data_IF_353627481767
#
_entry.id   IF_353627481767
#
_cell.length_a   1.000
_cell.length_b   1.000
_cell.length_c   1.000
_cell.angle_alpha   90.00
_cell.angle_beta   90.00
_cell.angle_gamma   90.00
#
_symmetry.space_group_name_H-M   'P 1'
#
loop_
_entity.id
_entity.type
_entity.pdbx_description
1 polymer ?
#
# COMPACT_ATOMS: atom_id res chain seq x y z
N UNK A 1 -52.30 -42.34 10.73
CA UNK A 1 -53.37 -41.02 10.75
C UNK A 1 -52.59 -40.10 10.11
N UNK A 2 -53.00 -39.15 9.19
CA UNK A 2 -52.49 -37.61 8.66
C UNK A 2 -52.17 -38.05 7.01
N UNK A 3 -53.15 -37.55 6.15
CA UNK A 3 -52.85 -37.58 5.08
C UNK A 3 -53.57 -36.17 5.10
N UNK A 4 -52.71 -35.04 4.18
CA UNK A 4 -53.33 -33.82 3.81
C UNK A 4 -54.30 -33.59 3.06
N UNK A 5 -55.10 -32.88 3.45
CA UNK A 5 -56.59 -32.60 2.61
C UNK A 5 -56.62 -30.96 2.68
N UNK A 6 -57.20 -30.44 1.35
CA UNK A 6 -57.10 -29.00 0.62
C UNK A 6 -58.41 -28.12 1.50
N UNK A 7 -58.00 -26.85 0.93
CA UNK A 7 -59.22 -26.10 0.08
C UNK A 7 -59.03 -24.61 1.43
N UNK A 8 -59.10 -23.54 1.08
CA UNK A 8 -60.16 -22.38 1.13
C UNK A 8 -60.21 -21.44 -0.13
N UNK A 9 -61.36 -20.97 -0.87
CA UNK A 9 -61.59 -20.10 -2.00
C UNK A 9 -62.90 -19.47 -1.28
N UNK A 10 -62.35 -17.91 -2.09
CA UNK A 10 -63.86 -17.28 -1.60
C UNK A 10 -63.65 -15.74 -1.12
N UNK A 11 -63.66 -14.54 -1.74
CA UNK A 11 -64.47 -13.68 -3.12
C UNK A 11 -65.46 -13.05 -1.80
N UNK A 12 -65.36 -11.66 -1.94
CA UNK A 12 -66.47 -11.14 -2.24
C UNK A 12 -66.43 -9.17 -2.16
N UNK A 13 -66.46 -8.36 -2.62
CA UNK A 13 -67.17 -7.50 -3.09
C UNK A 13 -66.41 -5.85 -2.55
N UNK A 14 -66.26 -5.12 -3.83
CA UNK A 14 -66.02 -3.25 -3.71
C UNK A 14 -66.60 -2.91 -3.13
N UNK A 15 -66.77 -1.38 -2.88
CA UNK A 15 -66.38 -0.60 -4.23
C UNK A 15 -65.52 0.97 -4.22
N UNK A 16 -64.99 1.67 -5.10
CA UNK A 16 -64.94 2.87 -5.61
C UNK A 16 -65.23 3.95 -4.41
N UNK A 17 -64.37 5.36 -3.88
CA UNK A 17 -64.70 7.08 -4.57
C UNK A 17 -63.33 7.16 -5.12
N UNK A 18 -63.52 8.39 -6.11
CA UNK A 18 -63.27 9.57 -6.12
C UNK A 18 -61.64 10.51 -6.20
N UNK A 19 -61.51 11.23 -6.97
CA UNK A 19 -60.31 11.84 -7.34
C UNK A 19 -59.81 13.46 -6.12
N UNK A 20 -59.47 13.88 -5.85
CA UNK A 20 -58.20 14.83 -6.68
C UNK A 20 -56.96 15.28 -5.88
N UNK A 21 -55.96 15.49 -6.60
CA UNK A 21 -54.71 16.36 -6.26
C UNK A 21 -54.68 16.95 -4.24
N UNK A 22 -53.23 17.20 -4.25
CA UNK A 22 -52.66 18.59 -3.79
C UNK A 22 -51.31 18.16 -3.40
N UNK A 23 -50.32 18.72 -4.49
CA UNK A 23 -48.99 18.83 -4.41
C UNK A 23 -48.25 19.29 -3.06
N UNK A 24 -47.37 19.36 -2.45
CA UNK A 24 -46.14 19.85 -1.95
C UNK A 24 -44.98 18.38 -1.33
N UNK A 25 -44.05 19.39 -1.91
CA UNK A 25 -42.65 18.74 -1.27
C UNK A 25 -42.09 19.80 0.06
N UNK A 26 -41.62 18.77 0.80
CA UNK A 26 -41.24 19.55 2.54
C UNK A 26 -39.64 19.63 2.08
N UNK A 27 -38.73 20.14 1.45
CA UNK A 27 -37.40 20.79 1.54
C UNK A 27 -36.56 20.66 3.10
N UNK A 28 -35.88 19.67 3.64
CA UNK A 28 -35.35 20.19 4.80
C UNK A 28 -34.14 20.77 4.29
N UNK A 29 -33.56 21.97 4.43
CA UNK A 29 -32.23 22.17 4.64
C UNK A 29 -32.07 22.35 5.95
N UNK A 30 -30.51 21.59 6.37
CA UNK A 30 -30.41 21.31 7.77
C UNK A 30 -29.45 22.85 8.02
N UNK A 31 -29.88 23.96 8.88
CA UNK A 31 -29.09 24.74 9.43
C UNK A 31 -27.70 24.55 9.52
N UNK A 32 -26.85 25.59 9.12
CA UNK A 32 -25.33 25.49 9.09
C UNK A 32 -24.84 26.63 10.34
N UNK A 33 -24.20 26.76 11.40
CA UNK A 33 -24.25 27.70 12.36
C UNK A 33 -23.24 29.00 11.79
N UNK A 34 -24.53 30.23 12.10
CA UNK A 34 -23.28 31.48 11.98
C UNK A 34 -22.22 31.75 12.65
N UNK A 35 -21.62 32.28 11.63
CA UNK A 35 -20.10 32.91 12.36
C UNK A 35 -19.95 34.18 12.41
N UNK A 36 -20.81 35.08 13.25
CA UNK A 36 -20.38 36.46 13.56
C UNK A 36 -19.16 36.99 13.93
N UNK A 37 -18.85 37.28 13.16
CA UNK A 37 -17.45 38.11 13.08
C UNK A 37 -16.93 38.63 11.52
N UNK A 38 -18.20 39.81 10.95
CA UNK A 38 -17.78 40.16 10.21
C UNK A 38 -18.43 41.72 10.29
N UNK A 39 -19.10 41.94 11.25
CA UNK A 39 -20.46 43.52 11.57
C UNK A 39 -19.34 44.65 11.70
N UNK A 40 -18.22 44.41 11.26
CA UNK A 40 -17.32 45.59 11.29
C UNK A 40 -16.41 46.21 10.42
N UNK A 41 -17.17 45.82 9.26
CA UNK A 41 -16.55 47.08 8.04
C UNK A 41 -17.65 47.33 7.02
N UNK A 42 -18.28 48.74 7.71
CA UNK A 42 -19.25 49.78 6.46
C UNK A 42 -18.42 50.28 5.70
N UNK A 43 -18.81 49.38 4.68
CA UNK A 43 -17.66 50.07 3.29
C UNK A 43 -17.36 49.01 2.35
N UNK A 44 -18.15 47.78 2.84
CA UNK A 44 -17.55 46.13 1.73
C UNK A 44 -18.76 46.08 0.86
N UNK A 45 -19.92 46.92 0.70
CA UNK A 45 -21.02 46.10 0.07
C UNK A 45 -20.91 46.39 -1.50
N UNK A 46 -19.97 47.32 -2.50
CA UNK A 46 -19.56 47.77 -3.66
C UNK A 46 -18.50 47.02 -4.00
N UNK A 47 -17.21 46.81 -2.85
CA UNK A 47 -16.09 45.58 -2.98
C UNK A 47 -16.08 44.29 -3.32
N UNK A 48 -17.02 44.01 -2.54
CA UNK A 48 -17.75 42.36 -2.21
C UNK A 48 -18.14 42.13 -3.39
N UNK A 49 -19.22 42.85 -3.85
CA UNK A 49 -20.08 42.35 -5.16
C UNK A 49 -18.89 42.75 -6.44
N UNK A 50 -18.36 43.06 -6.35
CA UNK A 50 -16.88 43.36 -7.83
C UNK A 50 -16.13 41.98 -7.28
N UNK A 51 -16.26 41.80 -6.01
CA UNK A 51 -15.08 40.63 -5.48
C UNK A 51 -15.74 39.20 -6.18
N UNK A 52 -17.11 39.02 -5.79
CA UNK A 52 -17.73 37.90 -6.24
C UNK A 52 -18.23 37.93 -7.74
N UNK A 53 -18.67 39.15 -8.75
CA UNK A 53 -18.01 39.16 -10.06
C UNK A 53 -17.00 38.99 -10.36
N UNK A 54 -15.81 39.48 -10.34
CA UNK A 54 -14.81 38.66 -10.44
C UNK A 54 -14.32 37.44 -9.90
N UNK A 55 -14.49 37.05 -8.77
CA UNK A 55 -14.71 35.41 -8.31
C UNK A 55 -15.60 34.80 -9.67
N UNK A 56 -16.97 35.45 -9.17
CA UNK A 56 -17.73 34.32 -10.61
C UNK A 56 -17.23 34.84 -12.25
N UNK A 57 -16.55 35.57 -12.71
CA UNK A 57 -15.71 35.73 -14.10
C UNK A 57 -14.35 35.13 -13.49
N UNK A 58 -14.08 34.52 -12.32
CA UNK A 58 -12.32 33.79 -12.53
C UNK A 58 -12.89 32.41 -13.01
N UNK A 59 -14.66 32.06 -12.16
CA UNK A 59 -15.04 30.65 -12.01
C UNK A 59 -15.92 30.39 -13.22
N UNK A 60 -15.69 31.50 -14.43
CA UNK A 60 -16.30 31.52 -15.31
C UNK A 60 -15.04 31.37 -16.69
N UNK A 61 -14.33 31.24 -16.18
CA UNK A 61 -13.66 30.76 -16.78
C UNK A 61 -13.86 28.95 -16.87
N UNK A 62 -14.75 28.73 -18.27
CA UNK A 62 -15.75 27.60 -18.23
C UNK A 62 -14.06 26.63 -18.47
N UNK A 63 -13.54 25.72 -17.41
CA UNK A 63 -12.62 24.92 -17.94
C UNK A 63 -13.66 24.16 -18.93
N UNK A 64 -13.94 24.66 -20.07
CA UNK A 64 -14.45 23.97 -21.51
C UNK A 64 -13.30 22.41 -21.06
N UNK A 65 -15.15 21.48 -20.97
CA UNK A 65 -14.53 20.31 -20.82
C UNK A 65 -13.14 19.65 -21.92
N UNK A 66 -12.01 19.93 -21.87
CA UNK A 66 -11.06 19.70 -22.98
C UNK A 66 -11.32 18.48 -23.28
N UNK A 67 -11.98 18.66 -24.49
CA UNK A 67 -12.59 16.86 -24.99
C UNK A 67 -10.96 15.93 -25.19
N UNK A 68 -11.24 15.21 -24.28
CA UNK A 68 -9.85 14.26 -23.97
C UNK A 68 -9.76 14.01 -25.30
N UNK A 69 -8.39 13.96 -25.85
CA UNK A 69 -7.68 13.13 -27.16
C UNK A 69 -7.75 11.44 -27.09
N UNK A 70 -8.94 11.50 -27.69
CA UNK A 70 -8.68 10.10 -28.12
C UNK A 70 -7.89 9.39 -28.77
N UNK A 71 -7.27 8.06 -28.15
CA UNK A 71 -6.28 7.62 -29.16
C UNK A 71 -6.95 6.25 -29.32
N UNK A 72 -7.16 5.73 -30.52
CA UNK A 72 -7.04 4.54 -30.86
C UNK A 72 -5.73 3.23 -30.71
N UNK A 73 -6.40 2.54 -29.92
CA UNK A 73 -5.77 1.15 -30.14
C UNK A 73 -4.61 1.20 -31.30
N UNK A 74 -5.50 1.18 -32.51
CA UNK A 74 -4.05 1.17 -33.84
C UNK A 74 -2.98 2.08 -33.10
N UNK A 75 -3.42 3.12 -33.12
CA UNK A 75 -2.32 4.72 -32.98
C UNK A 75 -1.45 4.35 -31.66
N UNK A 76 -2.42 3.84 -30.86
CA UNK A 76 -1.36 3.22 -29.80
C UNK A 76 -0.14 2.26 -29.91
N UNK A 77 -0.79 1.23 -29.84
CA UNK A 77 -0.01 -0.05 -30.63
C UNK A 77 0.70 0.14 -31.73
N UNK A 78 0.89 1.08 -32.73
CA UNK A 78 1.62 1.81 -33.09
C UNK A 78 3.40 2.46 -32.74
N UNK A 79 3.09 3.54 -32.14
CA UNK A 79 3.40 4.22 -31.27
C UNK A 79 4.23 3.26 -30.10
N UNK A 80 3.67 1.80 -29.47
CA UNK A 80 4.54 0.96 -28.78
C UNK A 80 5.21 0.22 -29.79
N UNK A 81 5.14 -0.02 -30.84
CA UNK A 81 6.44 -0.92 -31.66
C UNK A 81 7.22 0.25 -32.19
N UNK A 82 7.02 1.72 -32.27
CA UNK A 82 8.37 2.56 -32.64
C UNK A 82 9.40 2.57 -31.47
N UNK A 83 8.72 2.34 -30.39
CA UNK A 83 9.64 2.00 -29.14
C UNK A 83 10.47 1.00 -29.17
N UNK A 84 11.89 1.13 -29.41
CA UNK A 84 13.07 0.42 -29.75
C UNK A 84 13.28 0.09 -28.50
N UNK A 85 13.03 -1.14 -27.70
CA UNK A 85 14.21 -1.41 -26.34
C UNK A 85 14.86 -2.62 -26.76
N UNK A 86 16.15 -2.52 -26.06
CA UNK A 86 17.29 -3.66 -26.31
C UNK A 86 17.05 -4.52 -25.34
N UNK A 87 17.47 -5.55 -26.16
CA UNK A 87 17.25 -6.92 -25.19
C UNK A 87 18.57 -7.40 -23.99
N UNK A 88 19.74 -6.26 -24.48
CA UNK A 88 20.52 -6.64 -23.36
C UNK A 88 19.91 -5.26 -22.03
N UNK A 89 19.20 -4.60 -22.31
CA UNK A 89 18.42 -3.22 -20.85
C UNK A 89 17.65 -4.77 -20.35
N UNK A 90 16.44 -5.10 -20.99
CA UNK A 90 15.21 -6.14 -20.98
C UNK A 90 16.64 -7.15 -19.82
N UNK A 91 17.40 -7.75 -20.14
CA UNK A 91 18.00 -9.05 -19.72
C UNK A 91 18.57 -8.30 -18.16
N UNK A 92 19.39 -6.94 -18.50
CA UNK A 92 19.84 -6.26 -17.19
C UNK A 92 18.63 -5.88 -16.23
N UNK A 93 17.53 -5.66 -16.52
CA UNK A 93 16.02 -5.41 -15.31
C UNK A 93 16.05 -6.81 -15.10
N UNK A 94 15.42 -8.17 -15.83
CA UNK A 94 15.66 -9.42 -15.03
C UNK A 94 16.40 -9.36 -14.39
N UNK A 95 17.92 -9.56 -14.19
CA UNK A 95 18.85 -9.48 -13.62
C UNK A 95 19.12 -9.23 -12.46
N UNK A 96 18.63 -7.83 -12.54
CA UNK A 96 18.60 -7.36 -11.44
C UNK A 96 17.65 -7.31 -10.60
N UNK A 97 16.28 -7.59 -10.99
CA UNK A 97 15.48 -8.15 -10.44
C UNK A 97 15.47 -9.40 -9.80
N UNK A 98 16.21 -10.74 -10.34
CA UNK A 98 16.74 -12.04 -9.65
C UNK A 98 17.16 -11.61 -8.65
N UNK A 99 18.80 -10.94 -8.80
CA UNK A 99 19.50 -10.62 -7.76
C UNK A 99 19.09 -9.89 -6.27
N UNK A 100 18.58 -9.22 -6.92
CA UNK A 100 17.91 -8.45 -5.68
C UNK A 100 16.96 -8.90 -5.03
N UNK A 101 16.08 -9.83 -5.55
CA UNK A 101 14.98 -10.82 -4.63
C UNK A 101 15.54 -11.74 -4.15
N UNK A 102 17.02 -12.24 -4.66
CA UNK A 102 18.00 -13.51 -4.05
C UNK A 102 17.31 -14.80 -4.69
N UNK A 103 16.59 -14.94 -5.97
CA UNK A 103 16.24 -15.92 -6.44
C UNK A 103 17.70 -16.25 -7.73
N UNK A 104 18.58 -16.74 -6.44
CA UNK A 104 19.87 -17.44 -6.48
C UNK A 104 19.77 -18.29 -8.32
N UNK A 105 19.32 -19.69 -7.90
CA UNK A 105 19.41 -20.34 -9.11
C UNK A 105 18.92 -19.74 -10.02
N UNK A 106 17.65 -18.97 -9.93
CA UNK A 106 17.16 -18.20 -11.61
C UNK A 106 18.08 -17.02 -12.20
N UNK A 107 18.89 -16.78 -10.96
CA UNK A 107 19.71 -15.71 -11.22
C UNK A 107 21.04 -16.63 -12.44
N UNK A 108 21.26 -17.86 -12.13
CA UNK A 108 22.77 -18.12 -11.89
C UNK A 108 21.93 -19.07 -13.55
N UNK A 109 21.04 -19.69 -14.04
CA UNK A 109 20.61 -20.41 -14.76
C UNK A 109 20.14 -18.96 -16.44
N UNK A 110 19.39 -17.71 -15.80
CA UNK A 110 19.67 -16.91 -16.26
C UNK A 110 21.01 -16.54 -16.96
N UNK A 111 21.61 -16.33 -16.33
CA UNK A 111 23.26 -15.22 -16.66
C UNK A 111 24.03 -16.64 -17.77
N UNK A 112 23.72 -17.72 -17.32
CA UNK A 112 23.78 -18.98 -18.35
C UNK A 112 23.40 -18.99 -19.66
N UNK A 113 22.05 -18.92 -19.93
CA UNK A 113 21.04 -18.95 -21.12
C UNK A 113 21.55 -17.21 -21.32
N UNK A 114 21.61 -16.10 -20.96
CA UNK A 114 21.36 -14.57 -21.33
C UNK A 114 22.60 -14.10 -21.63
N UNK A 115 24.17 -14.68 -21.29
CA UNK A 115 25.38 -13.65 -21.09
C UNK A 115 25.37 -12.54 -20.34
N UNK A 116 23.78 -12.08 -19.62
CA UNK A 116 24.12 -11.18 -18.47
C UNK A 116 24.89 -11.38 -17.22
N UNK A 117 25.51 -10.87 -17.31
CA UNK A 117 26.49 -11.30 -16.12
C UNK A 117 25.70 -10.10 -14.86
N UNK A 118 25.54 -10.68 -13.38
CA UNK A 118 25.26 -9.73 -12.03
C UNK A 118 26.11 -9.18 -11.92
N UNK A 119 25.67 -7.49 -11.35
CA UNK A 119 26.03 -6.66 -10.56
C UNK A 119 27.00 -6.82 -8.94
N UNK A 120 26.35 -7.95 -8.31
CA UNK A 120 26.57 -8.84 -7.42
C UNK A 120 27.50 -10.12 -7.50
N UNK A 121 28.23 -10.46 -6.75
CA UNK A 121 28.60 -11.94 -6.52
C UNK A 121 27.36 -12.73 -5.77
N UNK A 122 27.10 -13.52 -6.52
CA UNK A 122 25.90 -14.50 -6.50
C UNK A 122 26.33 -15.19 -5.42
N UNK A 123 27.44 -15.42 -4.63
CA UNK A 123 27.42 -15.82 -3.71
C UNK A 123 27.24 -15.26 -2.67
N UNK A 124 27.19 -13.82 -2.45
CA UNK A 124 26.95 -12.65 -1.05
C UNK A 124 25.35 -12.94 -1.18
N UNK A 125 24.60 -13.28 -2.04
CA UNK A 125 23.00 -13.21 -2.05
C UNK A 125 22.70 -14.71 -1.37
N UNK A 126 23.60 -15.49 -1.21
CA UNK A 126 23.31 -16.73 -0.26
C UNK A 126 22.89 -16.79 1.23
N UNK A 127 24.35 -15.92 1.44
CA UNK A 127 24.09 -15.20 3.05
C UNK A 127 23.39 -14.24 3.11
N UNK A 128 23.18 -13.19 2.40
CA UNK A 128 21.59 -12.65 2.73
C UNK A 128 20.25 -13.26 2.76
N UNK A 129 20.41 -14.16 1.63
CA UNK A 129 19.23 -14.93 1.95
C UNK A 129 18.99 -15.83 2.83
N UNK A 130 19.79 -16.21 3.49
CA UNK A 130 19.57 -17.28 4.71
C UNK A 130 19.46 -16.22 6.22
N UNK A 131 19.53 -14.95 6.34
CA UNK A 131 19.22 -13.82 6.81
C UNK A 131 17.94 -13.65 6.65
N UNK A 132 17.24 -13.40 5.81
CA UNK A 132 16.21 -13.33 5.12
C UNK A 132 15.54 -14.45 5.65
N UNK A 133 15.60 -15.78 5.43
CA UNK A 133 15.12 -17.00 5.78
C UNK A 133 14.58 -17.33 7.09
N UNK A 134 15.64 -16.59 7.62
CA UNK A 134 15.78 -16.73 9.18
C UNK A 134 14.39 -15.87 9.81
N UNK A 135 14.70 -14.61 9.67
CA UNK A 135 13.55 -13.79 9.97
C UNK A 135 12.08 -14.72 9.57
N UNK A 136 11.52 -14.91 8.46
CA UNK A 136 10.52 -15.08 7.84
C UNK A 136 10.06 -16.73 8.59
N UNK A 137 11.09 -17.36 9.68
CA UNK A 137 10.76 -18.54 10.19
C UNK A 137 10.81 -18.12 10.93
N UNK A 138 11.21 -16.98 12.00
CA UNK A 138 10.69 -16.29 13.02
C UNK A 138 12.27 -16.63 13.79
N UNK A 139 12.76 -16.93 13.19
CA UNK A 139 14.59 -16.69 14.04
C UNK A 139 15.12 -15.49 13.93
N UNK A 140 14.80 -15.24 14.70
CA UNK A 140 15.29 -13.77 14.86
C UNK A 140 16.67 -13.37 15.52
N UNK A 141 17.07 -14.35 16.17
CA UNK A 141 18.80 -14.58 16.85
C UNK A 141 19.37 -15.07 15.75
N UNK A 142 18.99 -16.07 15.14
CA UNK A 142 19.77 -16.40 14.28
C UNK A 142 19.79 -15.69 13.02
N UNK A 143 19.12 -14.53 12.63
CA UNK A 143 19.24 -13.63 11.59
C UNK A 143 20.17 -12.42 12.47
N UNK A 144 20.20 -12.68 13.35
CA UNK A 144 20.82 -10.90 14.06
C UNK A 144 22.38 -11.44 13.97
N UNK A 145 22.59 -12.71 14.25
CA UNK A 145 24.29 -13.27 14.17
C UNK A 145 25.08 -13.50 12.79
N UNK A 146 23.77 -14.06 12.25
CA UNK A 146 24.30 -14.00 10.77
C UNK A 146 24.50 -12.81 9.97
N UNK A 147 23.75 -11.67 10.35
CA UNK A 147 23.83 -10.11 9.70
C UNK A 147 25.45 -9.51 10.29
N UNK A 148 25.44 -9.88 11.49
CA UNK A 148 27.06 -9.51 12.38
C UNK A 148 27.61 -10.25 11.75
N UNK A 149 27.88 -11.60 11.33
CA UNK A 149 28.75 -11.99 10.81
C UNK A 149 29.23 -11.72 9.21
N UNK A 150 28.11 -11.33 8.34
CA UNK A 150 28.13 -10.44 7.29
C UNK A 150 28.50 -9.16 7.20
N UNK A 151 28.18 -8.03 8.14
CA UNK A 151 28.64 -6.91 8.53
C UNK A 151 28.10 -6.44 9.63
N UNK A 152 29.16 -6.69 11.23
CA UNK A 152 29.41 -5.76 11.80
C UNK A 152 28.36 -4.43 12.32
N UNK A 153 28.55 -3.71 11.74
CA UNK A 153 28.36 -2.66 11.41
C UNK A 153 26.83 -2.09 10.77
N UNK A 154 26.13 -2.98 10.60
CA UNK A 154 24.67 -2.61 10.06
C UNK A 154 23.52 -2.24 10.75
N UNK A 155 23.90 -2.84 11.99
CA UNK A 155 23.28 -2.73 13.41
C UNK A 155 23.55 -1.83 14.10
N UNK A 156 24.38 -1.40 14.10
CA UNK A 156 25.36 -0.54 14.97
C UNK A 156 25.13 0.98 14.34
N UNK A 157 24.68 1.03 12.91
CA UNK A 157 24.53 2.13 12.11
C UNK A 157 23.21 2.60 11.97
N UNK A 158 22.49 1.64 12.44
CA UNK A 158 21.08 1.63 11.99
C UNK A 158 20.24 1.71 13.58
N UNK A 159 19.66 1.84 14.28
CA UNK A 159 19.42 2.02 15.52
C UNK A 159 17.70 1.66 15.36
N UNK A 160 16.66 2.10 14.30
CA UNK A 160 16.01 1.87 13.81
C UNK A 160 15.77 0.28 13.44
N UNK A 161 16.23 -0.42 12.41
CA UNK A 161 16.38 -1.26 12.37
C UNK A 161 16.31 -1.93 13.64
N UNK A 162 17.75 -1.81 14.21
CA UNK A 162 17.73 -2.83 15.23
C UNK A 162 16.54 -3.31 16.36
N UNK A 163 16.45 -1.96 16.30
CA UNK A 163 14.89 -1.52 17.59
C UNK A 163 13.42 -3.20 16.40
N UNK A 164 13.52 -2.66 15.81
CA UNK A 164 12.29 -3.17 14.78
C UNK A 164 12.87 -4.73 14.77
N UNK A 165 14.11 -5.04 14.40
CA UNK A 165 14.28 -6.82 15.07
C UNK A 165 14.21 -7.33 16.78
N UNK A 166 14.24 -6.46 17.56
CA UNK A 166 14.50 -6.80 19.11
C UNK A 166 13.10 -6.46 19.21
N UNK A 167 12.17 -5.89 18.26
CA UNK A 167 10.26 -5.59 18.48
C UNK A 167 9.89 -7.35 17.89
N UNK A 168 10.59 -7.55 17.20
CA UNK A 168 10.12 -8.44 15.80
C UNK A 168 10.38 -10.09 17.49
N UNK A 169 11.93 -10.32 17.98
CA UNK A 169 11.72 -10.63 18.94
C UNK A 169 10.91 -10.51 20.35
N UNK A 170 10.53 -9.61 20.68
CA UNK A 170 9.18 -9.83 21.36
C UNK A 170 8.05 -10.26 20.92
N UNK A 171 7.62 -9.69 19.79
CA UNK A 171 6.45 -10.74 18.95
C UNK A 171 6.59 -12.06 18.79
N UNK A 172 7.46 -12.98 18.47
CA UNK A 172 7.97 -13.96 18.56
C UNK A 172 7.87 -14.73 20.37
N UNK A 173 8.42 -14.11 21.05
CA UNK A 173 8.11 -14.58 22.11
C UNK A 173 6.45 -14.96 22.78
N UNK A 174 5.72 -13.64 22.11
CA UNK A 174 4.11 -13.80 22.68
C UNK A 174 3.50 -14.80 21.44
N UNK A 175 4.14 -14.87 20.71
CA UNK A 175 3.62 -15.96 19.64
C UNK A 175 4.20 -17.15 20.37
N UNK A 176 4.65 -17.65 21.03
CA UNK A 176 5.36 -18.92 21.68
C UNK A 176 4.39 -18.61 23.06
N UNK A 177 3.95 -18.08 23.46
CA UNK A 177 3.55 -18.28 25.01
C UNK A 177 3.95 -18.16 25.89
N UNK A 178 5.81 -17.29 25.75
CA UNK A 178 6.24 -17.07 26.82
C UNK A 178 6.40 -16.05 27.41
N UNK A 179 5.10 -15.60 27.93
CA UNK A 179 4.88 -13.94 28.57
C UNK A 179 5.86 -13.54 29.60
N UNK A 180 6.45 -14.67 30.56
CA UNK A 180 7.22 -13.81 31.33
C UNK A 180 8.63 -13.91 30.69
N UNK A 181 9.01 -14.54 29.77
CA UNK A 181 10.23 -13.83 29.13
C UNK A 181 10.07 -13.19 28.36
N UNK A 182 8.83 -12.59 27.79
CA UNK A 182 8.59 -11.60 27.11
C UNK A 182 8.31 -10.36 27.73
N UNK A 183 7.77 -10.43 28.81
CA UNK A 183 7.81 -8.90 29.75
C UNK A 183 9.15 -8.78 30.19
N UNK A 184 9.91 -9.78 30.67
CA UNK A 184 11.32 -9.01 31.20
C UNK A 184 12.27 -8.61 30.11
N UNK A 185 12.17 -9.15 29.08
CA UNK A 185 13.24 -8.74 27.60
C UNK A 185 12.68 -7.22 27.07
N UNK A 186 11.43 -7.45 27.37
CA UNK A 186 10.23 -5.56 26.77
C UNK A 186 10.65 -4.78 27.66
N UNK A 187 10.95 -4.91 29.36
CA UNK A 187 11.88 -4.02 30.45
C UNK A 187 12.91 -4.03 30.29
N UNK A 188 13.97 -4.94 29.94
CA UNK A 188 15.66 -4.76 29.94
C UNK A 188 16.12 -3.90 28.88
N UNK A 189 15.27 -4.35 27.52
CA UNK A 189 16.25 -4.30 26.10
C UNK A 189 15.17 -3.08 25.37
N UNK A 190 13.80 -2.76 25.43
CA UNK A 190 12.61 -2.16 24.88
C UNK A 190 12.77 -0.80 25.64
N UNK A 191 12.52 -1.16 26.54
CA UNK A 191 11.78 0.24 27.30
C UNK A 191 12.44 1.16 27.57
N UNK A 192 14.10 1.20 27.36
CA UNK A 192 15.11 2.20 27.70
C UNK A 192 14.55 2.85 26.33
N UNK A 193 15.57 2.08 25.31
CA UNK A 193 14.77 2.47 23.70
C UNK A 193 13.72 3.45 23.61
N UNK A 194 12.43 3.14 24.10
CA UNK A 194 11.07 3.27 24.07
C UNK A 194 11.51 5.13 24.43
N UNK A 195 12.04 5.10 25.78
CA UNK A 195 12.29 6.75 26.85
C UNK A 195 12.90 7.44 26.07
N UNK A 196 13.73 6.98 25.11
CA UNK A 196 15.24 7.97 24.15
C UNK A 196 13.98 8.49 22.96
N UNK A 197 13.16 7.49 22.54
CA UNK A 197 12.16 7.24 20.85
C UNK A 197 10.92 7.83 21.06
N UNK A 198 9.92 8.41 21.13
CA UNK A 198 8.50 8.45 21.03
C UNK A 198 7.88 7.68 20.11
N UNK A 199 8.43 7.09 18.79
CA UNK A 199 7.93 6.27 17.93
C UNK A 199 8.04 5.40 18.24
N UNK A 200 9.55 4.83 18.96
CA UNK A 200 9.76 3.11 19.33
C UNK A 200 9.00 3.12 20.70
N UNK A 201 8.17 4.12 21.83
CA UNK A 201 7.72 3.83 22.67
C UNK A 201 5.99 3.70 22.19
N UNK A 202 5.61 4.10 20.91
CA UNK A 202 4.27 3.71 20.19
C UNK A 202 4.25 2.24 19.80
N UNK A 203 5.56 2.04 19.35
CA UNK A 203 5.24 0.81 18.83
C UNK A 203 5.29 -0.32 19.82
N UNK A 204 6.14 -0.07 20.57
CA UNK A 204 6.62 -1.09 22.08
C UNK A 204 5.03 -1.33 22.93
N UNK A 205 4.12 -0.21 23.10
CA UNK A 205 2.98 0.04 23.34
C UNK A 205 2.24 -1.19 22.98
N UNK A 206 2.16 -1.01 21.55
CA UNK A 206 1.11 -1.87 20.81
C UNK A 206 1.44 -3.34 20.69
N UNK A 207 2.85 -3.46 20.95
CA UNK A 207 3.26 -4.88 21.00
C UNK A 207 3.07 -5.37 22.59
N UNK A 208 3.50 -4.63 23.53
CA UNK A 208 2.60 -5.25 24.82
C UNK A 208 1.76 -5.15 24.96
N UNK A 209 0.70 -4.23 24.40
CA UNK A 209 -0.90 -4.57 24.94
C UNK A 209 -1.12 -5.62 24.25
N UNK A 210 -0.66 -6.52 22.77
CA UNK A 210 -0.60 -8.30 22.42
C UNK A 210 -1.16 -8.98 24.24
N UNK A 211 -0.18 -8.63 25.02
CA UNK A 211 0.10 -9.05 26.27
C UNK A 211 -1.36 -9.27 27.56
N UNK A 212 -1.95 -8.25 26.89
CA UNK A 212 -3.29 -7.50 27.99
C UNK A 212 -4.67 -8.35 27.16
N UNK A 213 -4.39 -8.92 26.22
CA UNK A 213 -6.09 -9.79 25.48
C UNK A 213 -5.52 -10.84 25.67
N UNK A 214 -6.11 -12.44 26.33
CA UNK A 214 -6.35 -13.61 26.32
C UNK A 214 -6.84 -14.33 24.70
N UNK A 215 -7.61 -13.42 23.90
CA UNK A 215 -7.95 -13.63 22.47
C UNK A 215 -7.13 -12.91 21.85
N UNK A 216 -6.26 -13.04 21.27
CA UNK A 216 -5.65 -12.20 20.00
C UNK A 216 -6.26 -11.75 19.13
N UNK A 217 -7.82 -12.26 18.36
CA UNK A 217 -8.45 -12.22 17.46
C UNK A 217 -9.00 -10.85 17.77
N UNK A 218 -9.16 -10.27 19.47
CA UNK A 218 -9.95 -9.44 19.72
C UNK A 218 -9.28 -8.30 20.10
N UNK A 219 -8.01 -8.48 19.78
CA UNK A 219 -6.45 -7.32 20.24
C UNK A 219 -6.76 -6.03 18.39
N UNK A 220 -7.02 -4.81 18.85
CA UNK A 220 -6.63 -4.47 17.48
C UNK A 220 -5.47 -4.50 17.46
N UNK A 221 -4.51 -4.68 17.55
CA UNK A 221 -2.81 -4.86 16.89
C UNK A 221 -2.62 -6.78 16.87
N UNK A 222 -3.39 -7.62 16.77
CA UNK A 222 -3.27 -9.06 16.10
C UNK A 222 -2.89 -9.29 15.01
N UNK A 223 -2.69 -7.86 14.06
CA UNK A 223 -1.45 -7.90 12.90
C UNK A 223 -0.26 -8.02 12.75
N UNK A 224 0.54 -7.00 14.28
CA UNK A 224 1.41 -7.50 14.29
C UNK A 224 2.16 -9.60 15.11
N UNK A 225 1.09 -10.18 15.02
CA UNK A 225 1.39 -11.68 15.04
C UNK A 225 1.48 -12.26 13.32
N UNK A 226 0.60 -11.75 12.08
CA UNK A 226 0.98 -11.89 11.22
C UNK A 226 2.20 -12.16 10.30
N UNK A 227 2.23 -13.01 9.41
CA UNK A 227 3.45 -13.68 8.68
C UNK A 227 3.96 -12.30 8.19
N UNK A 228 2.95 -11.45 7.90
CA UNK A 228 3.28 -10.13 7.22
C UNK A 228 4.08 -9.04 7.52
N UNK A 229 4.21 -9.42 9.24
CA UNK A 229 4.73 -8.38 9.81
C UNK A 229 6.59 -9.12 10.27
N UNK A 230 7.00 -10.17 9.86
CA UNK A 230 8.06 -11.09 9.82
C UNK A 230 8.66 -10.55 8.57
N UNK A 231 8.13 -10.15 6.83
CA UNK A 231 8.31 -10.12 6.07
C UNK A 231 8.65 -8.66 5.91
N UNK A 232 8.28 -8.05 6.64
CA UNK A 232 8.33 -6.62 7.05
C UNK A 232 9.82 -6.31 7.32
N UNK A 233 9.73 -6.63 8.30
CA UNK A 233 11.47 -6.90 8.99
C UNK A 233 12.49 -7.26 8.21
N UNK A 234 12.60 -8.83 7.71
CA UNK A 234 13.32 -9.33 7.06
C UNK A 234 13.44 -8.61 5.68
N UNK A 235 12.59 -7.81 4.90
CA UNK A 235 12.64 -6.97 3.68
C UNK A 235 13.68 -5.63 4.31
N UNK A 236 13.01 -4.86 5.43
CA UNK A 236 14.41 -4.29 6.07
C UNK A 236 15.74 -4.40 6.48
N UNK A 237 15.61 -5.75 7.21
CA UNK A 237 17.28 -5.90 7.06
C UNK A 237 17.67 -6.38 5.50
N UNK A 238 17.29 -6.90 5.01
CA UNK A 238 17.83 -7.10 3.97
C UNK A 238 18.11 -6.25 2.92
N UNK A 239 17.09 -4.82 2.96
CA UNK A 239 17.85 -3.48 2.22
C UNK A 239 18.61 -2.84 2.86
N UNK A 240 19.07 -2.67 4.25
CA UNK A 240 19.93 -2.33 4.91
C UNK A 240 21.66 -3.27 4.54
N UNK A 241 21.95 -4.38 4.30
CA UNK A 241 22.33 -5.45 4.09
C UNK A 241 23.09 -4.88 2.34
N UNK A 242 22.38 -4.99 1.38
CA UNK A 242 21.85 -4.55 0.16
C UNK A 242 22.57 -2.97 0.17
N UNK A 243 22.02 -1.92 1.03
CA UNK A 243 22.93 -0.40 1.18
C UNK A 243 23.95 -0.60 1.63
N UNK A 244 24.34 -1.38 2.42
CA UNK A 244 25.86 -1.56 3.35
C UNK A 244 26.89 -1.88 2.14
N UNK A 245 26.31 -3.15 1.15
CA UNK A 245 27.28 -3.28 -0.26
C UNK A 245 27.39 -2.17 -1.19
N UNK A 246 26.52 -1.07 -0.64
CA UNK A 246 26.70 0.08 -2.07
C UNK A 246 25.80 -0.69 -3.16
N UNK A 247 24.33 -1.30 -3.05
CA UNK A 247 23.84 -1.98 -3.62
C UNK A 247 22.07 -1.11 -3.53
N UNK A 248 21.98 -1.43 -5.10
CA UNK A 248 20.25 -1.07 -4.83
C UNK A 248 19.48 -1.50 -3.84
N UNK A 249 18.66 -1.06 -3.29
CA UNK A 249 17.93 -1.65 -2.17
C UNK A 249 16.19 -2.69 -2.52
N UNK A 250 15.91 -1.36 -3.59
CA UNK A 250 14.53 -2.33 -4.31
C UNK A 250 15.16 -2.81 -5.90
N UNK A 251 14.23 -3.50 -6.52
CA UNK A 251 14.29 -4.06 -8.03
C UNK A 251 14.00 -3.27 -8.32
N UNK A 252 14.46 -2.94 -9.77
CA UNK A 252 13.69 -1.59 -10.65
C UNK A 252 12.86 -1.99 -11.32
N UNK A 253 12.42 -3.32 -11.65
CA UNK A 253 10.91 -3.89 -11.95
C UNK A 253 9.83 -3.15 -11.62
N UNK A 254 9.79 -3.37 -10.35
CA UNK A 254 8.45 -3.19 -9.69
C UNK A 254 8.40 -1.23 -9.63
N UNK A 255 9.19 -0.71 -9.78
CA UNK A 255 9.52 0.57 -9.76
C UNK A 255 8.67 0.95 -10.54
N UNK A 256 9.60 0.21 -12.46
CA UNK A 256 8.79 0.68 -13.77
C UNK A 256 7.00 0.48 -14.04
N UNK A 257 6.73 -0.57 -12.83
CA UNK A 257 5.22 -1.10 -12.77
C UNK A 257 4.85 0.11 -11.86
N UNK A 258 5.21 0.68 -10.75
CA UNK A 258 4.18 1.39 -9.98
C UNK A 258 4.20 3.07 -11.60
N UNK A 259 5.69 2.82 -12.00
CA UNK A 259 5.81 4.33 -12.95
C UNK A 259 4.79 3.82 -13.64
N UNK A 260 4.74 2.75 -14.67
CA UNK A 260 3.69 2.63 -15.50
C UNK A 260 2.19 2.51 -14.97
N UNK A 261 1.33 2.42 -14.10
CA UNK A 261 0.63 2.42 -13.51
C UNK A 261 0.52 4.32 -12.84
N UNK A 262 1.16 4.84 -12.24
CA UNK A 262 1.37 6.60 -12.49
C UNK A 262 1.28 7.28 -13.74
N UNK A 263 1.97 7.03 -14.71
CA UNK A 263 1.95 7.81 -15.86
C UNK A 263 0.53 7.13 -16.49
N UNK A 264 -0.40 6.32 -16.21
CA UNK A 264 -1.52 6.24 -16.79
C UNK A 264 -2.60 6.88 -16.11
N UNK A 265 -2.17 7.09 -15.12
CA UNK A 265 -3.26 8.27 -14.09
C UNK A 265 -2.99 9.89 -14.70
N UNK A 266 -1.66 9.67 -14.99
CA UNK A 266 -1.38 11.12 -15.46
C UNK A 266 -2.45 11.48 -16.78
N UNK A 267 -2.02 10.09 -17.54
CA UNK A 267 -2.78 10.57 -18.90
C UNK A 267 -4.18 10.34 -18.71
N UNK A 268 -4.66 9.69 -17.44
CA UNK A 268 -6.33 9.49 -17.56
C UNK A 268 -6.85 11.21 -17.18
N UNK A 269 -6.34 12.29 -17.25
CA UNK A 269 -6.65 13.20 -17.17
C UNK A 269 -6.27 14.06 -18.51
N UNK A 270 -5.61 13.82 -19.53
CA UNK A 270 -5.49 14.03 -20.68
C UNK A 270 -6.13 13.27 -21.60
N UNK A 271 -6.20 11.82 -21.63
CA UNK A 271 -6.81 11.08 -22.94
C UNK A 271 -7.23 10.40 -22.41
N UNK A 272 -8.29 9.80 -23.19
CA UNK A 272 -8.88 8.33 -23.52
C UNK A 272 -7.67 7.17 -24.16
N UNK A 273 -6.99 6.20 -23.85
CA UNK A 273 -6.38 5.49 -24.42
C UNK A 273 -6.41 4.11 -24.10
N UNK A 274 -6.17 3.21 -24.64
CA UNK A 274 -5.86 1.84 -24.03
C UNK A 274 -4.86 1.69 -22.53
N UNK A 275 -5.47 1.03 -22.15
CA UNK A 275 -5.32 0.75 -20.57
C UNK A 275 -4.46 -0.80 -20.24
N UNK A 276 -3.51 -0.58 -19.74
CA UNK A 276 -3.42 -1.88 -19.21
C UNK A 276 -3.96 -1.81 -17.76
N UNK A 277 -5.00 -2.85 -17.35
CA UNK A 277 -5.18 -3.07 -15.94
C UNK A 277 -4.99 -4.24 -15.45
N UNK A 278 -4.41 -5.10 -16.02
CA UNK A 278 -3.98 -6.45 -14.92
C UNK A 278 -2.08 -6.17 -16.09
N UNK A 279 -1.72 -6.14 -14.73
CA UNK A 279 0.29 -6.28 -15.52
C UNK A 279 0.80 -7.62 -15.91
N UNK A 280 -0.26 -8.41 -14.97
CA UNK A 280 0.33 -10.05 -15.31
C UNK A 280 -0.22 -10.12 -16.71
N UNK A 281 -1.10 -10.02 -17.60
CA UNK A 281 -1.31 -10.07 -19.14
C UNK A 281 -1.11 -9.23 -19.45
N UNK A 282 -0.49 -8.13 -19.55
CA UNK A 282 -0.34 -6.86 -20.03
C UNK A 282 -1.53 -6.47 -21.22
N UNK A 283 -2.46 -6.95 -20.88
CA UNK A 283 -4.06 -6.80 -21.68
C UNK A 283 -4.11 -5.39 -22.01
N UNK A 284 -4.07 -4.51 -23.42
CA UNK A 284 -4.95 -3.70 -23.82
C UNK A 284 -5.92 -3.36 -23.27
N UNK A 285 -7.12 -2.60 -22.73
CA UNK A 285 -8.34 -2.56 -22.75
C UNK A 285 -8.63 -1.00 -23.40
N UNK A 286 -9.85 -1.08 -24.18
CA UNK A 286 -9.52 0.13 -24.72
C UNK A 286 -10.62 1.09 -23.87
N UNK A 287 -10.60 2.40 -24.40
CA UNK A 287 -11.24 3.44 -23.43
C UNK A 287 -12.85 3.05 -23.27
N UNK A 288 -13.06 3.52 -22.42
CA UNK A 288 -14.72 3.91 -22.18
C UNK A 288 -15.07 4.90 -22.96
N UNK A 289 -15.34 4.69 -24.33
CA UNK A 289 -15.94 6.01 -25.20
C UNK A 289 -17.25 7.20 -24.39
#
# INVERSE_FOLDING_TARGET
MGAYHEDWRGSSRSPTPALSETHRPLHRHRLLPQNHRWDQLRGGDLVMSHFYYLLGRFTSIETLPMSKKVITREEWERKLKDVKIRKEDMNKLVMNFLVTEGYVEAAEKFRIESGTEPDIDLATITDRMAVKKALQSGNVLDAIEKVNDLNPTILDTNPQLYFHLQQQRLIELIRSGKIEEALEFAQEELAPRGEENQSFLEELERTVALLAFEDVKNCPYGELLDVSQRLKTASELNAAILTSQSHEKDPKLPSLLKMLIWAQNQLDEKAAYPRINNLTTAALEDPAV
#
